data_IF_723978182198
#
_entry.id   IF_723978182198
#
_cell.length_a   1.000
_cell.length_b   1.000
_cell.length_c   1.000
_cell.angle_alpha   90.00
_cell.angle_beta   90.00
_cell.angle_gamma   90.00
#
_symmetry.space_group_name_H-M   'P 1'
#
loop_
_entity.id
_entity.type
_entity.pdbx_description
1 polymer ?
#
# COMPACT_ATOMS: atom_id res chain seq x y z
N UNK A 1 11.76 -9.89 -5.84
CA UNK A 1 10.33 -10.06 -6.62
C UNK A 1 9.75 -8.75 -6.11
N UNK A 2 9.21 -7.76 -6.60
CA UNK A 2 8.69 -6.52 -6.44
C UNK A 2 7.11 -6.91 -5.82
N UNK A 3 7.00 -6.60 -4.61
CA UNK A 3 5.56 -6.67 -3.82
C UNK A 3 4.44 -6.41 -5.11
N UNK A 4 3.45 -7.25 -5.40
CA UNK A 4 2.25 -6.75 -5.87
C UNK A 4 1.60 -5.22 -5.46
N UNK A 5 0.59 -5.83 -4.22
CA UNK A 5 0.41 -3.87 -3.39
C UNK A 5 1.00 -3.36 -3.51
N UNK A 6 2.46 -3.30 -3.90
CA UNK A 6 3.38 -2.02 -4.04
C UNK A 6 2.96 -1.60 -5.30
N UNK A 7 3.38 -2.35 -6.42
CA UNK A 7 3.09 -2.40 -7.46
C UNK A 7 1.96 -1.90 -8.00
N UNK A 8 0.60 -2.16 -7.57
CA UNK A 8 -0.73 -1.83 -7.29
C UNK A 8 -0.75 -0.14 -6.91
N UNK A 9 -0.54 -0.03 -5.67
CA UNK A 9 -0.39 1.20 -5.29
C UNK A 9 0.18 2.57 -5.99
N UNK A 10 1.31 2.31 -6.86
CA UNK A 10 1.92 2.91 -7.76
C UNK A 10 1.17 3.15 -9.28
N UNK A 11 0.48 2.11 -9.54
CA UNK A 11 -0.13 1.95 -10.85
C UNK A 11 -1.43 3.33 -10.66
N UNK A 12 -2.13 3.26 -9.41
CA UNK A 12 -2.92 3.97 -8.99
C UNK A 12 -2.48 5.48 -8.82
N UNK A 13 -1.34 5.78 -9.27
CA UNK A 13 -1.09 6.99 -8.93
C UNK A 13 -0.61 7.35 -7.16
N UNK A 14 -0.52 6.16 -6.80
CA UNK A 14 -0.26 6.38 -5.08
C UNK A 14 1.16 6.45 -4.94
N UNK A 15 1.93 7.01 -3.49
CA UNK A 15 2.68 7.03 -3.12
C UNK A 15 2.53 5.33 -1.65
N UNK A 16 3.92 4.99 -1.91
CA UNK A 16 4.30 4.02 -0.77
C UNK A 16 4.98 4.57 0.26
N UNK A 17 4.45 4.49 1.77
CA UNK A 17 5.33 5.02 2.84
C UNK A 17 5.40 3.83 3.47
N UNK A 18 6.78 3.14 3.92
CA UNK A 18 7.11 1.81 4.37
C UNK A 18 7.01 2.21 6.34
N UNK A 19 6.16 1.59 6.77
CA UNK A 19 5.82 1.78 8.73
C UNK A 19 6.13 0.42 9.23
N UNK A 20 6.35 0.42 10.39
CA UNK A 20 6.73 -0.82 11.35
C UNK A 20 5.65 -0.64 12.36
N UNK A 21 4.83 -1.65 12.60
CA UNK A 21 4.37 -1.77 14.33
C UNK A 21 4.79 -1.50 15.50
N UNK A 22 4.29 -2.31 16.69
CA UNK A 22 4.90 -2.22 18.25
C UNK A 22 5.69 -3.08 17.98
N UNK A 23 5.49 -4.33 17.39
CA UNK A 23 5.79 -5.90 17.27
C UNK A 23 7.56 -5.67 16.27
N UNK A 24 7.21 -4.64 15.35
CA UNK A 24 8.68 -4.77 14.51
C UNK A 24 8.18 -5.15 13.19
N UNK A 25 6.69 -5.78 12.72
CA UNK A 25 6.69 -6.29 11.63
C UNK A 25 6.69 -5.00 10.78
N UNK A 26 6.98 -5.71 9.33
CA UNK A 26 7.07 -4.30 8.44
C UNK A 26 5.84 -4.40 7.33
N UNK A 27 5.39 -2.97 7.16
CA UNK A 27 3.78 -3.07 6.10
C UNK A 27 3.99 -2.08 5.55
N UNK A 28 2.92 -1.43 4.86
CA UNK A 28 3.38 -0.29 3.60
C UNK A 28 2.15 -0.04 3.71
N UNK A 29 2.03 1.62 3.71
CA UNK A 29 0.60 2.54 3.38
C UNK A 29 0.78 2.93 2.26
N UNK A 30 -0.56 3.00 1.29
CA UNK A 30 -0.41 3.93 -0.02
C UNK A 30 -1.46 5.00 0.04
N UNK A 31 -0.61 6.10 0.10
CA UNK A 31 -0.91 7.54 0.09
C UNK A 31 -1.50 7.76 -1.71
N UNK A 32 -3.01 7.42 -1.57
CA UNK A 32 -3.93 8.01 -2.57
C UNK A 32 -3.71 9.45 -3.14
N UNK A 33 -4.09 9.48 -4.31
CA UNK A 33 -4.27 10.82 -4.39
C UNK A 33 -5.71 11.73 -4.66
N UNK A 34 -6.22 10.66 -3.93
CA UNK A 34 -7.76 11.12 -3.31
C UNK A 34 -7.87 11.88 -1.48
N UNK A 35 -6.66 11.77 -1.46
CA UNK A 35 -6.38 12.06 -0.06
C UNK A 35 -6.01 10.85 0.77
N UNK A 36 -6.54 9.58 0.61
CA UNK A 36 -6.74 8.62 1.35
C UNK A 36 -5.49 8.07 1.46
N UNK A 37 -5.17 7.28 2.82
CA UNK A 37 -4.07 6.28 2.89
C UNK A 37 -4.87 5.02 3.36
N UNK A 38 -4.18 3.99 3.06
CA UNK A 38 -5.29 2.45 3.46
C UNK A 38 -3.91 1.54 3.12
N UNK A 39 -3.70 0.87 4.07
CA UNK A 39 -2.52 -0.51 3.69
C UNK A 39 -2.80 -1.20 2.56
N UNK A 40 -1.16 -1.32 1.80
CA UNK A 40 -1.13 -1.82 0.67
C UNK A 40 -2.21 -2.58 0.01
N UNK A 41 -1.98 -4.04 0.72
CA UNK A 41 -2.53 -5.03 0.59
C UNK A 41 -3.79 -5.22 0.97
N UNK A 42 -4.52 -4.66 1.99
CA UNK A 42 -5.98 -3.92 2.10
C UNK A 42 -6.41 -3.64 0.56
N UNK A 43 -5.55 -2.85 0.10
CA UNK A 43 -5.87 -1.73 -0.99
C UNK A 43 -6.16 -2.79 -2.57
N UNK A 44 -5.06 -3.29 -2.49
CA UNK A 44 -4.90 -4.51 -3.63
C UNK A 44 -6.45 -5.56 -3.35
N UNK A 45 -6.31 -6.10 -2.10
CA UNK A 45 -6.98 -7.56 -2.06
C UNK A 45 -8.79 -6.90 -2.34
N UNK A 46 -8.99 -5.42 -2.20
CA UNK A 46 -10.25 -4.72 -2.69
C UNK A 46 -10.55 -4.31 -3.81
N UNK A 47 -9.29 -3.96 -4.80
CA UNK A 47 -9.44 -3.84 -5.95
C UNK A 47 -9.14 -4.43 -7.34
N UNK A 48 -8.23 -5.60 -6.92
CA UNK A 48 -7.14 -6.25 -7.95
C UNK A 48 -8.22 -7.30 -8.21
N UNK A 49 -8.96 -7.08 -9.13
CA UNK A 49 -9.52 -8.43 -9.75
C UNK A 49 -9.39 -8.93 -10.84
#
# INVERSE_FOLDING_TARGET
MTNPASVFCVKQGGRLEAEKDVQGNEYALCHLPDGKVVEEWEYFRAHAK
#
